data_IF_567168745382
#
_entry.id   IF_567168745382
#
_cell.length_a   1.000
_cell.length_b   1.000
_cell.length_c   1.000
_cell.angle_alpha   90.00
_cell.angle_beta   90.00
_cell.angle_gamma   90.00
#
_symmetry.space_group_name_H-M   'P 1'
#
loop_
_entity.id
_entity.type
_entity.pdbx_description
1 polymer ?
#
# COMPACT_ATOMS: atom_id res chain seq x y z
N UNK A 1 -13.16 -27.63 -2.09
CA UNK A 1 -11.94 -27.53 -1.46
C UNK A 1 -11.06 -25.83 -1.40
N UNK A 2 -11.56 -25.27 -0.30
CA UNK A 2 -10.76 -23.57 -0.17
C UNK A 2 -9.63 -23.63 -0.50
N UNK A 3 -9.01 -23.16 -1.42
CA UNK A 3 -7.41 -22.62 -1.66
C UNK A 3 -7.12 -22.63 -0.51
N UNK A 4 -5.58 -23.08 -0.21
CA UNK A 4 -4.31 -23.14 0.72
C UNK A 4 -4.53 -20.97 0.81
N UNK A 5 -4.20 -20.73 2.43
CA UNK A 5 -3.55 -19.54 2.80
C UNK A 5 -2.76 -18.68 2.25
N UNK A 6 -2.57 -17.59 1.63
CA UNK A 6 -1.03 -17.09 1.21
C UNK A 6 -1.20 -16.27 1.86
N UNK A 7 0.66 -15.85 2.04
CA UNK A 7 1.06 -14.69 2.53
C UNK A 7 0.66 -13.39 2.35
N UNK A 8 0.44 -13.20 0.95
CA UNK A 8 -1.21 -11.91 0.70
C UNK A 8 -2.17 -11.58 1.76
N UNK A 9 -2.77 -12.87 1.71
CA UNK A 9 -4.01 -12.65 2.22
C UNK A 9 -3.31 -12.65 3.98
N UNK A 10 -2.91 -13.26 4.74
CA UNK A 10 -2.20 -13.25 5.93
C UNK A 10 -1.89 -11.61 5.72
N UNK A 11 -0.97 -10.43 5.19
CA UNK A 11 -0.89 -9.07 4.63
C UNK A 11 -2.30 -8.57 4.75
N UNK A 12 -3.33 -9.06 3.99
CA UNK A 12 -4.80 -8.66 3.74
C UNK A 12 -5.16 -8.67 5.32
N UNK A 13 -5.01 -9.66 6.34
CA UNK A 13 -6.26 -9.38 7.60
C UNK A 13 -5.20 -8.52 8.18
N UNK A 14 -3.72 -8.67 8.40
CA UNK A 14 -3.26 -7.70 9.38
C UNK A 14 -3.30 -6.13 9.09
N UNK A 15 -3.53 -5.67 7.71
CA UNK A 15 -3.89 -4.32 7.19
C UNK A 15 -5.52 -4.04 7.14
N UNK A 16 -6.43 -5.47 7.57
CA UNK A 16 -8.02 -4.78 7.77
C UNK A 16 -8.78 -5.22 6.12
N UNK A 17 -7.84 -5.32 4.99
CA UNK A 17 -8.16 -5.35 3.72
C UNK A 17 -8.29 -7.10 3.32
N UNK A 18 -8.58 -7.87 3.89
CA UNK A 18 -8.93 -9.25 3.78
C UNK A 18 -10.90 -9.09 3.05
N UNK A 19 -10.97 -10.12 2.43
CA UNK A 19 -12.47 -10.33 1.63
C UNK A 19 -13.16 -11.09 2.81
N UNK A 20 -14.54 -10.49 2.83
CA UNK A 20 -15.13 -11.69 3.65
C UNK A 20 -15.20 -12.84 3.78
N UNK A 21 -14.76 -13.63 2.46
CA UNK A 21 -14.94 -14.85 1.97
C UNK A 21 -14.33 -15.67 2.32
N UNK A 22 -13.18 -14.76 2.71
CA UNK A 22 -11.83 -15.82 3.06
C UNK A 22 -11.33 -15.17 4.72
N UNK A 23 -12.45 -14.84 5.21
CA UNK A 23 -12.40 -14.55 6.84
C UNK A 23 -12.26 -16.16 7.62
N UNK A 24 -12.60 -16.93 7.43
CA UNK A 24 -13.02 -17.69 7.74
C UNK A 24 -11.77 -19.24 7.68
N UNK A 25 -11.25 -19.07 6.10
CA UNK A 25 -10.24 -19.76 6.21
C UNK A 25 -9.41 -19.06 7.05
N UNK A 26 -8.57 -17.80 6.99
CA UNK A 26 -7.52 -17.26 7.34
C UNK A 26 -7.60 -17.29 8.96
N UNK A 27 -8.94 -17.60 9.66
CA UNK A 27 -9.21 -17.73 10.99
C UNK A 27 -8.73 -18.54 11.08
N UNK A 28 -8.88 -19.97 11.02
CA UNK A 28 -9.09 -21.60 11.08
C UNK A 28 -7.20 -22.02 10.76
N UNK A 29 -6.86 -21.30 9.65
CA UNK A 29 -4.83 -21.21 9.39
C UNK A 29 -4.56 -20.85 10.48
N UNK A 30 -4.82 -19.43 11.19
CA UNK A 30 -3.91 -19.06 12.10
C UNK A 30 -4.13 -19.68 13.35
N UNK A 31 -5.43 -20.01 13.82
CA UNK A 31 -6.18 -21.24 15.17
C UNK A 31 -4.80 -22.44 15.02
N UNK A 32 -4.36 -22.45 13.77
CA UNK A 32 -3.54 -23.92 13.46
C UNK A 32 -1.99 -23.41 13.70
N UNK A 33 -1.50 -22.23 13.47
CA UNK A 33 -0.60 -22.18 13.61
C UNK A 33 -0.20 -20.55 14.34
N UNK A 34 0.13 -20.96 15.55
CA UNK A 34 0.15 -19.44 16.64
C UNK A 34 1.50 -19.05 16.77
N UNK A 35 2.88 -19.08 16.02
CA UNK A 35 3.53 -18.33 15.36
C UNK A 35 3.05 -17.52 14.80
N UNK A 36 2.64 -17.83 13.39
CA UNK A 36 1.94 -16.62 12.44
C UNK A 36 0.88 -15.59 13.04
N UNK A 37 0.31 -16.06 13.63
CA UNK A 37 -0.79 -15.28 14.90
C UNK A 37 0.15 -14.22 15.42
N UNK A 38 1.13 -14.66 16.39
CA UNK A 38 2.24 -13.70 17.17
C UNK A 38 3.03 -12.82 16.04
N UNK A 39 3.27 -13.49 15.30
CA UNK A 39 3.70 -12.90 14.00
C UNK A 39 2.51 -11.67 13.60
N UNK A 40 2.10 -11.41 13.12
CA UNK A 40 0.89 -10.76 12.61
C UNK A 40 0.27 -9.86 13.62
N UNK A 41 0.34 -10.23 14.56
CA UNK A 41 -0.27 -9.29 16.26
C UNK A 41 0.57 -8.30 16.44
N UNK A 42 2.32 -8.51 15.72
CA UNK A 42 3.47 -7.67 15.62
C UNK A 42 3.15 -6.47 14.73
N UNK A 43 2.93 -7.37 13.78
CA UNK A 43 2.49 -5.98 12.22
C UNK A 43 1.20 -5.41 12.87
N UNK A 44 -0.07 -5.52 13.44
CA UNK A 44 -0.36 -5.00 13.48
C UNK A 44 -0.90 -4.24 14.82
N UNK A 45 0.39 -3.93 15.97
CA UNK A 45 0.80 -3.51 16.70
C UNK A 45 2.14 -2.03 16.32
N UNK A 46 2.54 -2.40 15.34
CA UNK A 46 3.26 -2.01 14.94
C UNK A 46 2.89 -0.76 13.38
N UNK A 47 1.85 -1.41 12.73
CA UNK A 47 0.82 -0.28 12.31
C UNK A 47 -0.21 0.81 13.27
N UNK A 48 -0.67 0.04 14.30
CA UNK A 48 -1.43 0.51 15.22
C UNK A 48 -0.17 2.35 15.52
N UNK A 49 1.16 1.90 16.15
CA UNK A 49 1.76 2.60 16.52
C UNK A 49 2.19 4.10 15.75
N UNK A 50 2.60 3.10 13.91
CA UNK A 50 2.87 4.26 13.28
C UNK A 50 1.50 5.22 12.75
N UNK A 51 0.21 5.19 12.89
CA UNK A 51 -0.78 5.18 12.84
C UNK A 51 -1.15 6.69 14.03
N UNK A 52 -0.89 6.59 15.03
CA UNK A 52 -0.82 7.00 16.63
C UNK A 52 0.02 8.42 15.84
N UNK A 53 1.25 7.94 15.40
CA UNK A 53 2.39 9.10 15.36
C UNK A 53 2.18 10.15 14.02
N UNK A 54 1.32 9.51 13.14
CA UNK A 54 1.11 10.18 11.59
C UNK A 54 0.08 10.54 11.71
N UNK A 55 -1.49 9.96 12.03
CA UNK A 55 -2.59 10.43 12.13
C UNK A 55 -2.71 11.82 12.16
N UNK A 56 -2.58 12.83 13.21
CA UNK A 56 -2.15 14.07 13.32
C UNK A 56 -1.74 15.09 12.45
N UNK A 57 -1.10 14.36 11.49
CA UNK A 57 -0.57 15.19 10.22
C UNK A 57 -1.25 15.05 8.96
N UNK A 58 -1.97 14.16 9.08
CA UNK A 58 -3.53 14.05 8.25
C UNK A 58 -4.35 15.27 8.37
N UNK A 59 -4.73 15.68 9.50
CA UNK A 59 -5.63 16.85 10.27
C UNK A 59 -4.86 18.28 9.44
N UNK A 60 -3.51 18.39 9.39
CA UNK A 60 -3.24 19.44 8.90
C UNK A 60 -3.37 20.05 7.36
N UNK A 61 -3.52 21.09 6.95
CA UNK A 61 -4.21 21.78 5.94
C UNK A 61 -2.34 21.68 4.83
N UNK A 62 -2.95 21.07 3.73
CA UNK A 62 -2.34 20.84 2.53
C UNK A 62 -1.58 22.44 2.32
N UNK A 63 -0.46 22.27 2.28
CA UNK A 63 0.65 23.36 2.06
C UNK A 63 0.52 24.48 0.26
N UNK A 64 0.04 25.38 0.37
CA UNK A 64 -0.34 25.93 -0.76
C UNK A 64 0.00 25.57 -2.07
N UNK A 65 1.74 25.61 -2.05
CA UNK A 65 2.43 24.88 -2.87
C UNK A 65 2.37 24.04 -3.48
N UNK A 66 1.46 22.84 -2.81
CA UNK A 66 1.00 21.48 -3.05
C UNK A 66 -0.23 21.60 -3.63
N UNK A 67 -0.96 22.31 -3.15
CA UNK A 67 -2.59 22.43 -3.87
C UNK A 67 -2.25 23.48 -5.11
N UNK A 68 -1.41 24.08 -5.99
CA UNK A 68 -1.44 25.00 -6.91
C UNK A 68 -0.82 24.01 -8.14
N UNK A 69 0.12 22.42 -7.72
CA UNK A 69 0.60 21.92 -8.55
C UNK A 69 -0.34 20.70 -8.84
N UNK A 70 -1.37 20.43 -8.00
CA UNK A 70 -2.16 20.03 -8.07
C UNK A 70 -3.43 20.20 -9.11
N UNK A 71 -3.67 21.88 -9.23
CA UNK A 71 -4.87 22.56 -9.84
C UNK A 71 -3.69 22.71 -11.25
N UNK A 72 -2.65 22.60 -11.10
CA UNK A 72 -2.56 23.22 -12.37
C UNK A 72 -2.12 22.01 -13.35
N UNK A 73 -2.03 20.83 -12.58
CA UNK A 73 -2.02 19.36 -13.35
C UNK A 73 -3.57 19.08 -14.33
N UNK A 74 -4.38 19.69 -13.14
CA UNK A 74 -5.73 19.09 -13.50
C UNK A 74 -6.30 20.48 -14.63
N UNK A 75 -5.73 21.53 -14.40
CA UNK A 75 -6.02 22.55 -15.51
C UNK A 75 -5.67 22.05 -17.07
N UNK A 76 -4.44 21.36 -17.00
CA UNK A 76 -3.31 20.93 -17.77
C UNK A 76 -4.16 19.64 -18.85
N UNK A 77 -4.77 18.63 -17.96
CA UNK A 77 -5.92 18.45 -18.26
C UNK A 77 -7.26 17.88 -19.15
N UNK A 78 -7.48 19.59 -19.18
CA UNK A 78 -8.97 20.44 -19.46
C UNK A 78 -8.86 21.01 -20.63
N UNK A 79 -7.75 21.23 -21.08
CA UNK A 79 -7.61 22.20 -22.38
C UNK A 79 -6.52 21.63 -23.50
N UNK A 80 -6.31 20.49 -23.57
CA UNK A 80 -5.75 19.69 -24.44
C UNK A 80 -6.64 19.49 -25.78
N UNK A 81 -6.46 19.80 -27.09
CA UNK A 81 -7.55 19.26 -27.79
C UNK A 81 -6.92 17.99 -28.51
N UNK A 82 -7.63 17.26 -28.14
CA UNK A 82 -7.02 15.49 -29.01
C UNK A 82 -6.49 16.09 -30.48
N UNK A 83 -5.52 16.06 -30.51
CA UNK A 83 -4.71 16.37 -31.88
C UNK A 83 -3.30 15.45 -31.65
N UNK A 84 -3.68 14.31 -31.78
CA UNK A 84 -2.47 12.86 -32.24
C UNK A 84 -2.23 13.23 -33.50
N UNK A 85 -0.93 13.17 -33.17
CA UNK A 85 -0.24 12.24 -34.51
C UNK A 85 0.50 11.24 -33.96
N UNK A 86 -0.27 9.87 -34.05
CA UNK A 86 0.69 8.45 -34.13
C UNK A 86 2.24 8.61 -34.08
N UNK A 87 3.18 8.80 -33.31
CA UNK A 87 4.74 7.95 -33.57
C UNK A 87 5.32 8.12 -32.81
N UNK A 88 6.03 6.84 -31.54
CA UNK A 88 6.91 7.29 -31.43
C UNK A 88 7.46 7.32 -29.94
N UNK A 89 6.49 6.87 -29.05
CA UNK A 89 7.34 7.08 -27.60
C UNK A 89 6.84 5.72 -26.85
N UNK A 90 7.73 4.93 -26.64
CA UNK A 90 8.30 3.73 -25.37
C UNK A 90 9.91 3.96 -25.42
N UNK A 91 9.72 4.69 -24.09
CA UNK A 91 10.59 4.36 -23.23
C UNK A 91 10.13 4.40 -21.78
N UNK A 92 10.45 2.64 -21.46
CA UNK A 92 10.06 2.41 -19.78
C UNK A 92 11.31 2.99 -19.01
N UNK A 93 10.79 3.99 -18.15
CA UNK A 93 11.14 4.35 -17.43
C UNK A 93 11.80 3.31 -16.64
N UNK A 94 12.61 2.48 -16.55
CA UNK A 94 13.23 1.84 -15.88
C UNK A 94 13.96 2.43 -14.45
N UNK A 95 13.57 2.20 -13.91
CA UNK A 95 13.53 2.82 -12.22
C UNK A 95 14.95 1.60 -11.53
N UNK A 96 16.02 2.13 -11.47
CA UNK A 96 17.42 1.75 -11.51
C UNK A 96 17.03 0.86 -10.27
N UNK A 97 17.80 -0.39 -10.28
CA UNK A 97 17.93 -1.25 -9.42
C UNK A 97 18.21 -1.51 -8.15
N UNK A 98 18.15 0.10 -7.41
CA UNK A 98 19.10 -0.16 -6.10
C UNK A 98 18.21 0.97 -4.87
N UNK A 99 16.73 0.77 -5.21
CA UNK A 99 15.75 1.13 -4.40
C UNK A 99 14.63 0.20 -4.03
N UNK A 100 15.25 -0.98 -4.80
CA UNK A 100 14.26 -2.33 -3.75
C UNK A 100 15.07 -3.09 -2.67
N UNK A 101 15.58 -2.40 -2.16
CA UNK A 101 16.66 -2.95 -1.06
C UNK A 101 16.24 -1.84 0.40
N UNK A 102 15.59 -1.23 0.38
CA UNK A 102 15.77 -0.29 1.63
C UNK A 102 14.12 -0.75 2.52
N UNK A 103 13.38 -1.41 2.12
CA UNK A 103 12.35 -2.05 2.66
C UNK A 103 12.68 -3.66 3.64
N UNK A 104 13.83 -4.11 3.73
CA UNK A 104 14.26 -5.28 4.38
C UNK A 104 14.49 -5.17 6.05
N UNK A 105 15.06 -4.12 6.07
CA UNK A 105 15.43 -3.70 7.59
C UNK A 105 15.00 -3.10 8.49
N UNK A 106 13.89 -3.72 8.98
CA UNK A 106 12.99 -3.09 10.15
C UNK A 106 12.29 -4.34 10.22
N UNK A 107 11.92 -5.15 11.35
CA UNK A 107 12.65 -5.47 12.69
C UNK A 107 12.39 -6.48 13.34
N UNK A 108 13.43 -7.54 12.77
CA UNK A 108 13.54 -8.63 13.67
C UNK A 108 14.47 -7.84 15.01
N UNK A 109 13.32 -7.81 15.89
CA UNK A 109 14.31 -8.14 17.41
C UNK A 109 12.41 -7.62 17.99
#
# INVERSE_FOLDING_TARGET
MNPPVTEAELQAWVDGRLPPARRDAVDAHLAQHPADMARLQAYRSQNAALHALFDPLLAQPVPPAIAASVSASASASATAPSSAPAAGRHRPAAWPPMLRAAAMLALTL
#
